data_IF_463713275761
#
_entry.id   IF_463713275761
#
_cell.length_a   1.000
_cell.length_b   1.000
_cell.length_c   1.000
_cell.angle_alpha   90.00
_cell.angle_beta   90.00
_cell.angle_gamma   90.00
#
_symmetry.space_group_name_H-M   'P 1'
#
loop_
_entity.id
_entity.type
_entity.pdbx_description
1 polymer ?
2 non-polymer ?
3 non-polymer ?
4 non-polymer ?
5 non-polymer ?
6 water ?
#
# COMPACT_ATOMS: atom_id res chain seq x y z
N UNK A 8 3.14 -14.12 -15.12
CA UNK A 8 2.72 -13.27 -14.01
C UNK A 8 1.98 -14.08 -12.94
N UNK A 9 2.70 -14.44 -11.87
CA UNK A 9 2.09 -15.18 -10.77
C UNK A 9 2.30 -14.41 -9.47
N UNK A 10 1.29 -14.47 -8.61
CA UNK A 10 1.32 -13.80 -7.31
C UNK A 10 0.80 -14.74 -6.24
N UNK A 11 1.39 -14.64 -5.06
CA UNK A 11 1.06 -15.49 -3.94
C UNK A 11 0.13 -14.91 -2.87
N UNK A 12 -0.60 -15.79 -2.19
CA UNK A 12 -1.49 -15.39 -1.09
C UNK A 12 -0.55 -15.41 0.14
N UNK A 13 -0.30 -14.25 0.73
CA UNK A 13 0.62 -14.12 1.86
C UNK A 13 0.08 -13.06 2.84
N UNK A 14 -0.93 -13.43 3.65
CA UNK A 14 -1.49 -12.45 4.59
C UNK A 14 -0.47 -11.73 5.48
N UNK A 15 -0.58 -10.40 5.55
CA UNK A 15 0.31 -9.62 6.36
C UNK A 15 1.75 -9.52 5.87
N UNK A 16 2.04 -10.08 4.69
CA UNK A 16 3.37 -10.01 4.12
C UNK A 16 4.45 -10.84 4.80
N UNK A 17 4.06 -11.68 5.75
CA UNK A 17 5.00 -12.50 6.50
C UNK A 17 5.39 -13.73 5.70
N UNK A 18 6.67 -13.89 5.45
CA UNK A 18 7.21 -15.01 4.68
C UNK A 18 8.43 -15.53 5.42
N UNK A 19 8.60 -16.85 5.46
CA UNK A 19 9.73 -17.42 6.17
C UNK A 19 11.00 -17.45 5.34
N UNK A 20 12.13 -17.61 6.01
CA UNK A 20 13.42 -17.69 5.35
C UNK A 20 13.52 -18.91 4.42
N UNK A 21 12.83 -19.99 4.77
CA UNK A 21 12.80 -21.19 3.95
C UNK A 21 12.00 -20.91 2.69
N UNK A 22 10.87 -20.24 2.86
CA UNK A 22 10.02 -19.88 1.74
C UNK A 22 10.76 -18.89 0.84
N UNK A 23 11.54 -18.01 1.43
CA UNK A 23 12.29 -17.04 0.64
C UNK A 23 13.32 -17.74 -0.26
N UNK A 24 14.05 -18.69 0.30
CA UNK A 24 15.06 -19.42 -0.47
C UNK A 24 14.42 -20.14 -1.67
N UNK A 25 13.22 -20.65 -1.47
CA UNK A 25 12.50 -21.33 -2.52
C UNK A 25 12.07 -20.36 -3.61
N UNK A 26 11.58 -19.18 -3.24
CA UNK A 26 11.15 -18.22 -4.26
C UNK A 26 12.33 -17.56 -4.97
N UNK A 27 13.45 -17.42 -4.25
CA UNK A 27 14.63 -16.82 -4.85
C UNK A 27 15.18 -17.74 -5.97
N UNK A 28 15.14 -19.05 -5.73
CA UNK A 28 15.63 -20.02 -6.70
C UNK A 28 14.79 -20.00 -7.96
N UNK A 29 13.49 -20.13 -7.79
CA UNK A 29 12.58 -20.14 -8.92
C UNK A 29 12.71 -18.88 -9.74
N UNK A 30 12.74 -17.73 -9.06
CA UNK A 30 12.87 -16.42 -9.73
C UNK A 30 14.08 -16.38 -10.66
N UNK A 31 15.20 -16.86 -10.15
CA UNK A 31 16.44 -16.86 -10.93
C UNK A 31 16.50 -17.88 -12.05
N UNK A 32 16.03 -19.10 -11.81
CA UNK A 32 16.08 -20.16 -12.80
C UNK A 32 14.88 -20.33 -13.73
N UNK A 33 13.70 -19.90 -13.33
CA UNK A 33 12.52 -20.13 -14.15
C UNK A 33 11.71 -18.98 -14.70
N UNK A 34 12.25 -17.77 -14.67
CA UNK A 34 11.53 -16.62 -15.20
C UNK A 34 12.44 -15.83 -16.15
N UNK A 35 11.83 -15.09 -17.06
CA UNK A 35 12.58 -14.28 -18.02
C UNK A 35 13.37 -13.16 -17.36
N UNK A 36 12.71 -12.44 -16.45
CA UNK A 36 13.35 -11.30 -15.79
C UNK A 36 14.28 -11.61 -14.63
N UNK A 37 14.10 -12.79 -14.01
CA UNK A 37 14.94 -13.23 -12.91
C UNK A 37 14.80 -12.47 -11.59
N UNK A 38 13.80 -11.60 -11.52
CA UNK A 38 13.60 -10.78 -10.34
C UNK A 38 12.48 -11.24 -9.43
N UNK A 39 12.48 -10.68 -8.22
CA UNK A 39 11.40 -10.91 -7.28
C UNK A 39 10.87 -9.49 -7.14
N UNK A 40 9.58 -9.28 -7.39
CA UNK A 40 8.98 -7.94 -7.30
C UNK A 40 8.03 -7.91 -6.11
N UNK A 41 8.38 -7.09 -5.12
CA UNK A 41 7.56 -6.92 -3.93
C UNK A 41 6.46 -5.96 -4.35
N UNK A 42 5.22 -6.30 -4.03
CA UNK A 42 4.09 -5.46 -4.40
C UNK A 42 3.64 -4.61 -3.22
N UNK A 43 2.79 -3.62 -3.50
CA UNK A 43 2.30 -2.77 -2.43
C UNK A 43 1.14 -3.37 -1.64
N UNK A 44 0.85 -4.64 -1.89
CA UNK A 44 -0.16 -5.38 -1.12
C UNK A 44 0.51 -6.49 -0.29
N UNK A 45 1.79 -6.28 0.02
CA UNK A 45 2.55 -7.18 0.87
C UNK A 45 2.73 -8.61 0.38
N UNK A 46 2.98 -8.75 -0.92
CA UNK A 46 3.24 -10.06 -1.47
C UNK A 46 4.30 -9.89 -2.55
N UNK A 47 4.57 -10.94 -3.30
CA UNK A 47 5.58 -10.86 -4.32
C UNK A 47 5.05 -11.39 -5.65
N UNK A 48 5.75 -11.04 -6.73
CA UNK A 48 5.41 -11.49 -8.08
C UNK A 48 6.67 -11.86 -8.85
N UNK A 49 6.50 -12.84 -9.75
CA UNK A 49 7.56 -13.26 -10.65
C UNK A 49 7.09 -12.67 -11.98
N UNK A 50 8.03 -12.33 -12.86
CA UNK A 50 7.67 -11.78 -14.15
C UNK A 50 8.24 -12.62 -15.30
N UNK A 51 7.36 -13.02 -16.22
CA UNK A 51 7.78 -13.81 -17.35
C UNK A 51 8.10 -15.24 -16.98
N UNK A 52 7.15 -15.94 -16.41
CA UNK A 52 7.38 -17.32 -16.03
C UNK A 52 7.47 -18.12 -17.31
N UNK A 53 8.53 -18.91 -17.45
CA UNK A 53 8.71 -19.74 -18.65
C UNK A 53 7.70 -20.90 -18.74
N UNK A 59 4.08 -26.40 -11.82
CA UNK A 59 5.52 -26.37 -11.52
C UNK A 59 5.88 -25.27 -10.50
N UNK A 60 5.26 -24.10 -10.61
CA UNK A 60 5.49 -23.00 -9.67
C UNK A 60 4.63 -23.35 -8.46
N UNK A 61 3.44 -23.90 -8.72
CA UNK A 61 2.49 -24.29 -7.69
C UNK A 61 3.04 -25.41 -6.83
N UNK A 62 3.83 -26.29 -7.43
CA UNK A 62 4.43 -27.39 -6.71
C UNK A 62 5.51 -26.78 -5.81
N UNK A 63 6.25 -25.83 -6.38
CA UNK A 63 7.30 -25.13 -5.66
C UNK A 63 6.67 -24.39 -4.49
N UNK A 64 5.56 -23.70 -4.76
CA UNK A 64 4.86 -22.95 -3.73
C UNK A 64 4.37 -23.91 -2.65
N UNK A 65 3.54 -24.86 -3.06
CA UNK A 65 2.97 -25.86 -2.16
C UNK A 65 3.99 -26.58 -1.30
N UNK A 66 5.17 -26.89 -1.86
CA UNK A 66 6.20 -27.59 -1.11
C UNK A 66 6.72 -26.82 0.11
N UNK A 67 6.75 -25.49 0.01
CA UNK A 67 7.19 -24.64 1.11
C UNK A 67 6.00 -24.04 1.87
N UNK A 68 4.81 -24.57 1.62
CA UNK A 68 3.63 -24.10 2.30
C UNK A 68 2.96 -22.83 1.79
N UNK A 69 3.30 -22.42 0.57
CA UNK A 69 2.72 -21.21 -0.02
C UNK A 69 1.67 -21.59 -1.08
N UNK A 70 0.61 -20.81 -1.19
CA UNK A 70 -0.40 -21.10 -2.20
C UNK A 70 -0.69 -19.88 -3.09
N UNK A 71 -0.50 -20.05 -4.40
CA UNK A 71 -0.79 -18.98 -5.35
C UNK A 71 -2.30 -18.86 -5.42
N UNK A 72 -2.82 -17.66 -5.14
CA UNK A 72 -4.28 -17.43 -5.16
C UNK A 72 -4.96 -17.96 -6.41
N UNK A 76 -12.24 -17.54 -10.13
CA UNK A 76 -13.40 -17.87 -9.33
C UNK A 76 -13.31 -17.26 -7.93
N UNK A 77 -12.20 -16.58 -7.66
CA UNK A 77 -11.98 -15.95 -6.36
C UNK A 77 -11.68 -14.46 -6.53
N UNK A 78 -12.64 -13.63 -6.16
CA UNK A 78 -12.45 -12.18 -6.26
C UNK A 78 -11.78 -11.68 -4.98
N UNK A 79 -10.69 -12.32 -4.58
CA UNK A 79 -10.00 -11.90 -3.37
C UNK A 79 -8.51 -11.65 -3.53
N UNK A 80 -8.09 -10.51 -2.97
CA UNK A 80 -6.69 -10.08 -3.02
C UNK A 80 -6.03 -10.25 -1.62
N UNK A 81 -4.75 -10.08 -1.56
CA UNK A 81 -4.02 -10.24 -0.30
C UNK A 81 -4.53 -9.33 0.81
N UNK A 82 -4.71 -9.91 2.00
CA UNK A 82 -5.18 -9.19 3.17
C UNK A 82 -3.94 -8.55 3.80
N UNK A 83 -3.95 -7.23 3.95
CA UNK A 83 -2.81 -6.52 4.54
C UNK A 83 -2.85 -6.39 6.07
N UNK A 84 -1.69 -6.17 6.66
CA UNK A 84 -1.58 -5.97 8.09
C UNK A 84 -0.37 -5.09 8.37
N UNK A 85 -0.57 -4.04 9.17
CA UNK A 85 0.51 -3.14 9.55
C UNK A 85 1.76 -3.98 9.87
N UNK A 86 2.85 -3.69 9.19
CA UNK A 86 4.08 -4.46 9.31
C UNK A 86 5.01 -4.25 10.47
N UNK A 87 5.09 -3.02 10.97
CA UNK A 87 6.06 -2.71 12.02
C UNK A 87 5.49 -1.71 13.03
N UNK A 88 4.46 -2.11 13.80
CA UNK A 88 3.81 -1.23 14.78
C UNK A 88 4.74 -0.66 15.85
N UNK A 89 4.51 0.60 16.22
CA UNK A 89 5.34 1.22 17.26
C UNK A 89 5.29 0.38 18.52
N UNK A 90 4.09 -0.10 18.85
CA UNK A 90 3.91 -0.98 19.99
C UNK A 90 4.08 -2.37 19.39
N UNK A 91 5.33 -2.82 19.28
CA UNK A 91 5.67 -4.12 18.68
C UNK A 91 4.89 -5.36 19.09
N UNK A 92 4.43 -5.39 20.33
CA UNK A 92 3.69 -6.54 20.83
C UNK A 92 2.36 -6.76 20.14
N UNK A 93 1.77 -5.70 19.60
CA UNK A 93 0.48 -5.81 18.93
C UNK A 93 0.49 -6.53 17.60
N UNK A 94 1.66 -6.61 16.97
CA UNK A 94 1.74 -7.24 15.66
C UNK A 94 1.28 -8.68 15.61
N UNK A 95 1.73 -9.50 16.56
CA UNK A 95 1.37 -10.92 16.60
C UNK A 95 -0.13 -11.15 16.59
N UNK A 96 -0.86 -10.45 17.44
CA UNK A 96 -2.31 -10.61 17.47
C UNK A 96 -2.96 -10.12 16.18
N UNK A 97 -2.62 -8.90 15.76
CA UNK A 97 -3.18 -8.34 14.54
C UNK A 97 -2.94 -9.26 13.34
N UNK A 98 -1.73 -9.79 13.23
CA UNK A 98 -1.33 -10.68 12.14
C UNK A 98 -2.17 -11.96 12.20
N UNK A 99 -2.37 -12.48 13.41
CA UNK A 99 -3.20 -13.66 13.61
C UNK A 99 -4.58 -13.42 12.99
N UNK A 100 -5.14 -12.24 13.25
CA UNK A 100 -6.45 -11.90 12.70
C UNK A 100 -6.46 -11.70 11.20
N UNK A 101 -5.39 -11.11 10.64
CA UNK A 101 -5.35 -10.92 9.18
C UNK A 101 -5.34 -12.29 8.50
N UNK A 102 -4.61 -13.23 9.11
CA UNK A 102 -4.51 -14.58 8.59
C UNK A 102 -5.87 -15.27 8.68
N UNK A 103 -6.59 -15.07 9.78
CA UNK A 103 -7.91 -15.68 9.96
C UNK A 103 -8.96 -15.14 9.00
N UNK A 104 -8.95 -13.83 8.77
CA UNK A 104 -9.89 -13.20 7.84
C UNK A 104 -9.58 -13.71 6.43
N UNK A 105 -8.29 -13.83 6.13
CA UNK A 105 -7.84 -14.32 4.84
C UNK A 105 -8.39 -15.70 4.54
N UNK A 106 -8.20 -16.63 5.46
CA UNK A 106 -8.69 -17.99 5.28
C UNK A 106 -10.20 -18.04 5.32
N UNK A 107 -10.80 -17.18 6.13
CA UNK A 107 -12.25 -17.15 6.24
C UNK A 107 -12.91 -16.73 4.93
N UNK A 108 -12.32 -15.77 4.25
CA UNK A 108 -12.87 -15.27 2.99
C UNK A 108 -12.57 -16.15 1.79
N UNK A 109 -11.59 -17.03 1.92
CA UNK A 109 -11.19 -17.92 0.83
C UNK A 109 -12.35 -18.83 0.37
N UNK A 110 -12.48 -19.04 -0.96
CA UNK A 110 -13.54 -19.89 -1.53
C UNK A 110 -13.49 -21.34 -1.05
N UNK A 137 -18.20 -17.58 -2.58
CA UNK A 137 -19.09 -16.68 -3.32
C UNK A 137 -18.32 -15.98 -4.44
N UNK A 138 -18.99 -15.72 -5.55
CA UNK A 138 -18.33 -15.00 -6.64
C UNK A 138 -18.68 -13.52 -6.49
N UNK A 139 -17.69 -12.73 -6.08
CA UNK A 139 -17.89 -11.31 -5.91
C UNK A 139 -17.88 -10.66 -7.30
N UNK A 140 -18.62 -9.56 -7.47
CA UNK A 140 -18.66 -8.89 -8.77
C UNK A 140 -17.23 -8.46 -9.12
N UNK A 141 -16.69 -7.58 -8.27
CA UNK A 141 -15.35 -7.04 -8.42
C UNK A 141 -14.43 -7.66 -7.36
N UNK A 142 -13.15 -7.35 -7.42
CA UNK A 142 -12.20 -7.86 -6.44
C UNK A 142 -12.37 -7.16 -5.10
N UNK A 143 -12.30 -7.95 -4.03
CA UNK A 143 -12.47 -7.42 -2.69
C UNK A 143 -11.13 -7.29 -1.97
N UNK A 144 -10.82 -6.09 -1.46
CA UNK A 144 -9.56 -5.82 -0.77
C UNK A 144 -9.79 -5.52 0.72
N UNK A 145 -9.04 -6.19 1.59
CA UNK A 145 -9.20 -6.08 3.05
C UNK A 145 -7.88 -5.79 3.77
N UNK A 146 -7.96 -5.10 4.91
CA UNK A 146 -6.77 -4.80 5.71
C UNK A 146 -7.07 -4.83 7.20
N UNK A 147 -5.99 -5.00 7.99
CA UNK A 147 -6.02 -4.93 9.44
C UNK A 147 -5.00 -3.81 9.73
N UNK A 148 -5.44 -2.71 10.34
CA UNK A 148 -4.58 -1.55 10.60
C UNK A 148 -4.34 -1.35 12.08
N UNK A 149 -3.10 -0.98 12.42
CA UNK A 149 -2.74 -0.71 13.81
C UNK A 149 -2.34 0.76 13.89
N UNK A 150 -3.24 1.63 14.40
CA UNK A 150 -2.90 3.05 14.52
C UNK A 150 -1.61 3.17 15.35
N UNK A 151 -0.87 4.27 15.19
CA UNK A 151 -1.11 5.43 14.33
C UNK A 151 -0.54 5.29 12.92
N UNK A 152 -0.23 4.07 12.51
CA UNK A 152 0.32 3.86 11.18
C UNK A 152 -0.72 3.44 10.14
N UNK A 153 -0.72 4.13 9.00
CA UNK A 153 -1.63 3.79 7.91
C UNK A 153 -0.77 3.38 6.72
N UNK A 154 0.27 2.61 7.01
CA UNK A 154 1.18 2.13 5.96
C UNK A 154 0.44 1.30 4.89
N UNK A 155 -0.58 0.56 5.33
CA UNK A 155 -1.34 -0.26 4.40
C UNK A 155 -2.30 0.53 3.53
N UNK A 156 -2.39 1.84 3.75
CA UNK A 156 -3.24 2.75 2.96
C UNK A 156 -4.70 2.27 2.94
N UNK A 157 -5.34 2.32 4.11
CA UNK A 157 -6.69 1.83 4.26
C UNK A 157 -7.73 2.37 3.30
N UNK A 158 -7.62 3.63 2.92
CA UNK A 158 -8.61 4.23 2.04
C UNK A 158 -8.66 3.73 0.62
N UNK A 159 -7.74 2.83 0.28
CA UNK A 159 -7.72 2.22 -1.04
C UNK A 159 -8.45 0.87 -1.00
N UNK A 160 -9.00 0.51 0.16
CA UNK A 160 -9.63 -0.81 0.33
C UNK A 160 -11.11 -0.87 0.65
N UNK A 161 -11.73 -1.98 0.25
CA UNK A 161 -13.15 -2.25 0.50
C UNK A 161 -13.52 -2.43 1.97
N UNK A 162 -12.70 -3.18 2.71
CA UNK A 162 -12.98 -3.48 4.10
C UNK A 162 -11.75 -3.34 4.99
N UNK A 163 -11.88 -2.57 6.06
CA UNK A 163 -10.77 -2.30 6.95
C UNK A 163 -11.11 -2.45 8.41
N UNK A 164 -10.27 -3.21 9.12
CA UNK A 164 -10.43 -3.41 10.55
C UNK A 164 -9.31 -2.67 11.26
N UNK A 165 -9.65 -1.55 11.87
CA UNK A 165 -8.68 -0.72 12.60
C UNK A 165 -8.61 -1.24 14.05
N UNK A 166 -7.48 -1.84 14.39
CA UNK A 166 -7.28 -2.40 15.72
C UNK A 166 -7.33 -1.41 16.89
N UNK A 167 -8.09 -1.79 17.92
CA UNK A 167 -8.22 -0.99 19.14
C UNK A 167 -7.66 -1.90 20.24
N UNK A 168 -6.63 -1.42 20.93
CA UNK A 168 -6.01 -2.18 22.01
C UNK A 168 -6.14 -1.50 23.35
N UNK A 169 -6.31 -2.33 24.36
CA UNK A 169 -6.42 -1.89 25.74
C UNK A 169 -5.36 -2.71 26.44
N UNK A 170 -4.47 -2.02 27.13
CA UNK A 170 -3.42 -2.66 27.90
C UNK A 170 -2.60 -3.72 27.15
N UNK A 171 -2.17 -3.36 25.95
CA UNK A 171 -1.35 -4.23 25.13
C UNK A 171 -2.04 -5.38 24.46
N UNK A 172 -3.36 -5.45 24.63
CA UNK A 172 -4.15 -6.51 24.04
C UNK A 172 -5.21 -5.89 23.15
N UNK A 173 -5.47 -6.56 22.05
CA UNK A 173 -6.47 -6.11 21.09
C UNK A 173 -7.82 -6.44 21.73
N UNK A 174 -8.76 -5.50 21.72
CA UNK A 174 -10.08 -5.76 22.28
C UNK A 174 -11.15 -5.74 21.19
N UNK A 175 -10.84 -5.11 20.06
CA UNK A 175 -11.82 -5.05 18.98
C UNK A 175 -11.32 -4.29 17.78
N UNK A 176 -12.24 -3.94 16.88
CA UNK A 176 -11.92 -3.22 15.65
C UNK A 176 -12.93 -2.16 15.26
N UNK A 177 -12.45 -1.06 14.67
CA UNK A 177 -13.35 -0.06 14.14
C UNK A 177 -13.42 -0.55 12.69
N UNK A 178 -14.62 -0.60 12.10
CA UNK A 178 -14.76 -1.06 10.72
C UNK A 178 -14.97 0.12 9.78
N UNK A 179 -14.16 0.20 8.73
CA UNK A 179 -14.28 1.25 7.72
C UNK A 179 -14.48 0.51 6.39
N UNK A 180 -15.49 0.92 5.63
CA UNK A 180 -15.82 0.24 4.39
C UNK A 180 -15.98 1.18 3.22
N UNK A 181 -15.57 0.73 2.05
CA UNK A 181 -15.79 1.52 0.86
C UNK A 181 -14.70 2.24 0.09
N UNK A 182 -13.44 1.99 0.40
CA UNK A 182 -12.37 2.67 -0.30
C UNK A 182 -12.12 2.02 -1.65
N UNK A 183 -11.51 2.77 -2.56
CA UNK A 183 -11.21 2.22 -3.88
C UNK A 183 -10.70 3.38 -4.72
N UNK A 184 -9.66 3.15 -5.53
CA UNK A 184 -9.05 4.26 -6.28
C UNK A 184 -9.17 4.30 -7.79
N UNK A 185 -9.56 3.18 -8.37
CA UNK A 185 -9.65 3.08 -9.82
C UNK A 185 -10.64 4.06 -10.45
N UNK A 186 -10.20 4.68 -11.54
CA UNK A 186 -11.05 5.60 -12.28
C UNK A 186 -10.77 5.32 -13.74
N UNK A 187 -11.52 5.98 -14.60
CA UNK A 187 -11.36 5.81 -16.03
C UNK A 187 -11.20 7.23 -16.52
N UNK A 188 -10.20 7.51 -17.36
CA UNK A 188 -10.00 8.88 -17.84
C UNK A 188 -11.25 9.49 -18.48
N UNK A 189 -11.58 10.71 -18.05
CA UNK A 189 -12.71 11.44 -18.61
C UNK A 189 -14.10 10.91 -18.30
N UNK A 190 -14.18 9.79 -17.60
CA UNK A 190 -15.46 9.20 -17.24
C UNK A 190 -15.88 9.65 -15.85
N UNK A 191 -16.70 10.70 -15.78
CA UNK A 191 -17.14 11.24 -14.50
C UNK A 191 -18.05 10.37 -13.68
N UNK A 192 -18.37 9.17 -14.18
CA UNK A 192 -19.21 8.24 -13.43
C UNK A 192 -18.34 7.32 -12.57
N UNK A 193 -17.03 7.44 -12.73
CA UNK A 193 -16.08 6.65 -11.96
C UNK A 193 -15.37 7.63 -11.04
N UNK A 194 -14.88 7.14 -9.90
CA UNK A 194 -14.18 7.99 -8.96
C UNK A 194 -13.45 7.21 -7.89
N UNK A 195 -12.43 7.83 -7.29
CA UNK A 195 -11.71 7.23 -6.20
C UNK A 195 -12.58 7.61 -4.99
N UNK A 196 -12.64 6.76 -3.97
CA UNK A 196 -13.46 7.06 -2.80
C UNK A 196 -12.73 6.59 -1.56
N UNK A 197 -12.84 7.33 -0.47
CA UNK A 197 -12.23 6.95 0.79
C UNK A 197 -13.22 6.03 1.52
N UNK A 198 -12.77 5.28 2.53
CA UNK A 198 -13.63 4.37 3.27
C UNK A 198 -14.49 5.09 4.32
N UNK A 199 -15.69 4.60 4.58
CA UNK A 199 -16.62 5.19 5.54
C UNK A 199 -16.64 4.44 6.88
N UNK A 200 -16.70 5.17 7.98
CA UNK A 200 -16.77 4.54 9.29
C UNK A 200 -18.14 3.93 9.53
N UNK A 201 -18.17 2.67 9.94
CA UNK A 201 -19.41 1.97 10.24
C UNK A 201 -19.62 1.93 11.77
N UNK A 202 -18.57 1.62 12.51
CA UNK A 202 -18.69 1.56 13.95
C UNK A 202 -17.69 0.58 14.54
N UNK A 203 -17.76 0.39 15.85
CA UNK A 203 -16.86 -0.50 16.55
C UNK A 203 -17.50 -1.85 16.85
N UNK A 204 -16.71 -2.91 16.77
CA UNK A 204 -17.18 -4.26 17.09
C UNK A 204 -16.15 -5.01 17.94
N UNK A 205 -16.64 -5.84 18.88
CA UNK A 205 -15.71 -6.58 19.72
C UNK A 205 -15.03 -7.61 18.85
N UNK A 206 -13.84 -8.02 19.29
CA UNK A 206 -13.02 -9.00 18.61
C UNK A 206 -13.76 -10.28 18.22
N UNK A 207 -14.65 -10.76 19.08
CA UNK A 207 -15.39 -11.99 18.83
C UNK A 207 -16.31 -11.94 17.62
N UNK A 208 -16.71 -10.74 17.21
CA UNK A 208 -17.62 -10.60 16.07
C UNK A 208 -16.94 -10.39 14.72
N UNK A 209 -15.61 -10.37 14.72
CA UNK A 209 -14.83 -10.12 13.52
C UNK A 209 -15.22 -10.88 12.27
N UNK A 210 -15.20 -12.20 12.34
CA UNK A 210 -15.52 -13.02 11.17
C UNK A 210 -16.95 -12.90 10.69
N UNK A 211 -17.89 -12.76 11.62
CA UNK A 211 -19.31 -12.63 11.26
C UNK A 211 -19.49 -11.32 10.49
N UNK A 212 -18.83 -10.27 10.96
CA UNK A 212 -18.92 -8.98 10.29
C UNK A 212 -18.23 -9.02 8.93
N UNK A 213 -17.06 -9.66 8.85
CA UNK A 213 -16.31 -9.76 7.60
C UNK A 213 -17.16 -10.44 6.53
N UNK A 214 -17.79 -11.54 6.92
CA UNK A 214 -18.65 -12.32 6.02
C UNK A 214 -19.88 -11.51 5.57
N UNK A 215 -20.47 -10.78 6.52
CA UNK A 215 -21.65 -9.96 6.26
C UNK A 215 -21.38 -8.84 5.27
N UNK A 216 -20.22 -8.18 5.37
CA UNK A 216 -19.92 -7.10 4.43
C UNK A 216 -19.75 -7.68 3.04
N UNK A 217 -19.03 -8.79 2.96
CA UNK A 217 -18.77 -9.46 1.69
C UNK A 217 -20.07 -9.88 1.02
N UNK A 218 -20.95 -10.52 1.78
CA UNK A 218 -22.20 -10.98 1.21
C UNK A 218 -23.18 -9.88 0.79
N UNK A 219 -23.29 -8.79 1.54
CA UNK A 219 -24.22 -7.77 1.07
C UNK A 219 -23.66 -7.06 -0.14
N UNK A 220 -22.35 -6.94 -0.25
CA UNK A 220 -21.75 -6.32 -1.43
C UNK A 220 -22.05 -7.25 -2.62
N UNK A 221 -21.89 -8.55 -2.40
CA UNK A 221 -22.15 -9.53 -3.46
C UNK A 221 -23.60 -9.42 -3.95
N UNK A 222 -24.53 -9.34 -3.01
CA UNK A 222 -25.95 -9.26 -3.34
C UNK A 222 -26.39 -7.92 -3.92
N UNK A 223 -25.91 -6.83 -3.33
CA UNK A 223 -26.31 -5.50 -3.77
C UNK A 223 -25.44 -4.91 -4.85
N UNK A 224 -24.30 -5.53 -5.12
CA UNK A 224 -23.39 -5.05 -6.13
C UNK A 224 -24.06 -5.00 -7.49
N UNK A 225 -23.68 -4.01 -8.30
CA UNK A 225 -24.25 -3.82 -9.63
C UNK A 225 -24.13 -5.08 -10.49
N UNK A 226 -25.27 -5.56 -11.00
CA UNK A 226 -25.34 -6.77 -11.83
C UNK A 226 -25.19 -6.50 -13.32
N UNK A 227 -25.48 -5.26 -13.71
CA UNK A 227 -25.43 -4.84 -15.10
C UNK A 227 -24.03 -4.40 -15.61
N UNK A 228 -23.31 -3.61 -14.80
CA UNK A 228 -22.00 -3.09 -15.22
C UNK A 228 -20.85 -3.35 -14.24
N UNK A 229 -19.73 -3.82 -14.77
CA UNK A 229 -18.52 -4.12 -14.00
C UNK A 229 -17.76 -2.89 -13.49
N UNK A 230 -17.78 -1.79 -14.25
CA UNK A 230 -17.09 -0.56 -13.84
C UNK A 230 -17.81 0.16 -12.70
N UNK A 231 -18.90 -0.43 -12.22
CA UNK A 231 -19.73 0.17 -11.18
C UNK A 231 -20.09 -0.89 -10.13
N UNK A 232 -19.39 -2.03 -10.17
CA UNK A 232 -19.67 -3.14 -9.27
C UNK A 232 -18.93 -3.13 -7.93
N UNK A 233 -17.95 -2.25 -7.79
CA UNK A 233 -17.13 -2.16 -6.60
C UNK A 233 -17.94 -1.61 -5.41
N UNK A 234 -17.55 -1.97 -4.18
CA UNK A 234 -18.23 -1.52 -2.96
C UNK A 234 -18.40 0.01 -2.86
N UNK A 235 -17.41 0.78 -3.30
CA UNK A 235 -17.49 2.23 -3.24
C UNK A 235 -18.73 2.76 -4.00
N UNK A 236 -19.11 2.06 -5.07
CA UNK A 236 -20.28 2.44 -5.88
C UNK A 236 -21.57 2.01 -5.21
N UNK A 237 -21.57 0.81 -4.65
CA UNK A 237 -22.74 0.27 -3.95
C UNK A 237 -23.13 1.18 -2.77
N UNK A 238 -22.14 1.58 -1.97
CA UNK A 238 -22.38 2.45 -0.83
C UNK A 238 -23.01 3.77 -1.25
N UNK A 239 -22.50 4.37 -2.31
CA UNK A 239 -23.04 5.63 -2.77
C UNK A 239 -24.44 5.47 -3.32
N UNK A 240 -24.74 4.30 -3.85
CA UNK A 240 -26.06 4.06 -4.43
C UNK A 240 -27.11 3.81 -3.36
N UNK A 241 -26.81 2.95 -2.40
CA UNK A 241 -27.77 2.63 -1.36
C UNK A 241 -27.68 3.47 -0.07
N UNK A 242 -26.53 4.08 0.16
CA UNK A 242 -26.35 4.88 1.37
C UNK A 242 -25.60 4.07 2.42
N UNK A 243 -24.68 4.72 3.12
CA UNK A 243 -23.89 4.03 4.14
C UNK A 243 -24.76 3.41 5.20
N UNK A 244 -25.74 4.16 5.70
CA UNK A 244 -26.62 3.66 6.76
C UNK A 244 -27.42 2.44 6.36
N UNK A 245 -27.88 2.43 5.11
CA UNK A 245 -28.66 1.34 4.57
C UNK A 245 -27.80 0.10 4.53
N UNK A 246 -26.57 0.27 4.05
CA UNK A 246 -25.61 -0.81 3.94
C UNK A 246 -25.23 -1.28 5.37
N UNK A 247 -24.99 -0.32 6.26
CA UNK A 247 -24.60 -0.63 7.63
C UNK A 247 -25.67 -1.46 8.32
N UNK A 248 -26.92 -1.05 8.17
CA UNK A 248 -28.05 -1.74 8.78
C UNK A 248 -28.14 -3.19 8.31
N UNK A 249 -27.87 -3.41 7.03
CA UNK A 249 -27.92 -4.76 6.49
C UNK A 249 -26.83 -5.64 7.09
N UNK A 250 -25.64 -5.06 7.26
CA UNK A 250 -24.52 -5.78 7.83
C UNK A 250 -24.81 -6.22 9.27
N UNK A 251 -25.40 -5.33 10.05
CA UNK A 251 -25.76 -5.63 11.43
C UNK A 251 -26.75 -6.76 11.45
N UNK A 252 -27.72 -6.67 10.56
CA UNK A 252 -28.76 -7.69 10.44
C UNK A 252 -28.15 -9.05 10.17
N UNK A 253 -27.34 -9.15 9.13
CA UNK A 253 -26.70 -10.40 8.76
C UNK A 253 -25.69 -10.94 9.79
N UNK A 254 -24.88 -10.06 10.37
CA UNK A 254 -23.88 -10.49 11.33
C UNK A 254 -24.51 -10.90 12.65
N UNK A 255 -25.66 -10.31 12.96
CA UNK A 255 -26.33 -10.63 14.20
C UNK A 255 -25.79 -9.77 15.33
N UNK A 256 -25.34 -8.56 14.99
CA UNK A 256 -24.80 -7.63 15.96
C UNK A 256 -25.25 -6.22 15.64
N UNK A 257 -24.95 -5.31 16.56
CA UNK A 257 -25.23 -3.89 16.38
C UNK A 257 -23.91 -3.21 16.67
N UNK A 258 -23.50 -2.35 15.76
CA UNK A 258 -22.23 -1.65 15.94
C UNK A 258 -22.23 -0.67 17.09
N UNK A 259 -21.11 -0.62 17.79
CA UNK A 259 -20.93 0.32 18.87
C UNK A 259 -20.36 1.57 18.20
N UNK A 260 -20.33 2.69 18.94
CA UNK A 260 -19.78 3.93 18.37
C UNK A 260 -18.29 3.75 18.10
N UNK A 261 -17.76 4.44 17.10
CA UNK A 261 -16.36 4.36 16.75
C UNK A 261 -15.49 4.78 17.94
N UNK A 262 -14.45 4.01 18.21
CA UNK A 262 -13.51 4.32 19.27
C UNK A 262 -12.38 5.16 18.69
N UNK A 263 -11.92 6.18 19.43
CA UNK A 263 -10.84 7.07 18.98
C UNK A 263 -9.62 6.39 18.33
N UNK A 264 -9.16 6.98 17.24
CA UNK A 264 -7.99 6.51 16.51
C UNK A 264 -7.49 7.66 15.64
N UNK A 265 -6.18 7.71 15.48
CA UNK A 265 -5.51 8.74 14.69
C UNK A 265 -4.31 8.14 13.99
N UNK A 266 -3.97 8.69 12.83
CA UNK A 266 -2.82 8.21 12.07
C UNK A 266 -1.84 9.35 12.03
N UNK A 267 -0.57 9.02 12.08
CA UNK A 267 0.47 10.03 12.04
C UNK A 267 1.31 9.89 10.76
N UNK A 268 1.18 8.77 10.04
CA UNK A 268 1.97 8.60 8.83
C UNK A 268 1.70 7.31 8.09
N UNK A 269 2.33 7.13 6.94
CA UNK A 269 2.18 5.94 6.11
C UNK A 269 3.52 5.34 5.71
N UNK A 270 4.62 6.00 6.08
CA UNK A 270 5.93 5.48 5.70
C UNK A 270 6.43 4.30 6.52
N UNK A 271 7.43 3.60 6.01
CA UNK A 271 8.03 2.48 6.73
C UNK A 271 9.05 3.11 7.69
N UNK A 272 9.58 2.32 8.61
CA UNK A 272 10.58 2.81 9.56
C UNK A 272 11.90 2.22 9.07
N UNK A 273 12.49 2.89 8.10
CA UNK A 273 13.73 2.44 7.47
C UNK A 273 14.84 2.36 8.49
N UNK A 274 15.59 1.27 8.46
CA UNK A 274 16.68 1.09 9.40
C UNK A 274 16.27 0.20 10.57
N UNK A 275 17.07 0.25 11.62
CA UNK A 275 16.83 -0.56 12.82
C UNK A 275 15.84 0.07 13.76
N UNK A 276 14.95 -0.76 14.28
CA UNK A 276 14.01 -0.33 15.29
C UNK A 276 14.00 -1.47 16.31
N UNK A 277 13.76 -1.11 17.56
CA UNK A 277 13.74 -2.06 18.67
C UNK A 277 12.36 -2.70 18.78
N UNK A 278 12.30 -4.02 18.75
CA UNK A 278 11.04 -4.69 18.88
C UNK A 278 10.89 -5.19 20.31
N UNK A 279 10.31 -6.38 20.46
CA UNK A 279 10.13 -6.98 21.77
C UNK A 279 11.32 -7.82 22.17
N UNK A 280 11.51 -7.96 23.49
CA UNK A 280 12.61 -8.74 24.06
C UNK A 280 13.94 -8.12 23.67
N UNK A 281 14.87 -8.93 23.21
CA UNK A 281 16.18 -8.44 22.78
C UNK A 281 16.18 -8.36 21.26
N UNK A 282 14.99 -8.34 20.67
CA UNK A 282 14.86 -8.31 19.22
C UNK A 282 14.81 -6.97 18.53
N UNK A 283 15.31 -6.97 17.30
CA UNK A 283 15.39 -5.78 16.46
C UNK A 283 14.83 -6.06 15.08
N UNK A 284 14.34 -5.01 14.42
CA UNK A 284 13.79 -5.13 13.09
C UNK A 284 14.54 -4.21 12.15
N UNK A 285 15.07 -4.75 11.07
CA UNK A 285 15.78 -3.96 10.08
C UNK A 285 14.92 -3.84 8.81
N UNK A 286 14.39 -2.65 8.55
CA UNK A 286 13.59 -2.44 7.35
C UNK A 286 14.54 -1.91 6.26
N UNK A 287 14.57 -2.60 5.13
CA UNK A 287 15.41 -2.23 4.00
C UNK A 287 14.61 -1.51 2.93
N UNK A 288 15.09 -0.35 2.50
CA UNK A 288 14.43 0.38 1.44
C UNK A 288 14.82 -0.31 0.12
N UNK A 289 13.83 -0.74 -0.65
CA UNK A 289 14.09 -1.38 -1.94
C UNK A 289 13.30 -0.59 -2.97
N UNK A 290 14.04 0.12 -3.83
CA UNK A 290 13.45 0.97 -4.84
C UNK A 290 12.56 0.16 -5.77
N UNK A 291 11.29 0.53 -5.79
CA UNK A 291 10.28 -0.12 -6.59
C UNK A 291 10.07 -1.56 -6.17
N UNK A 292 10.68 -1.96 -5.06
CA UNK A 292 10.56 -3.33 -4.60
C UNK A 292 11.14 -4.35 -5.58
N UNK A 293 11.96 -3.87 -6.52
CA UNK A 293 12.55 -4.75 -7.55
C UNK A 293 13.85 -5.37 -7.03
N UNK A 294 13.79 -6.67 -6.74
CA UNK A 294 14.94 -7.39 -6.23
C UNK A 294 15.65 -8.11 -7.34
N UNK A 295 16.85 -7.63 -7.65
CA UNK A 295 17.66 -8.20 -8.71
C UNK A 295 19.11 -7.82 -8.41
N UNK A 296 20.04 -8.61 -8.93
CA UNK A 296 21.43 -8.29 -8.74
C UNK A 296 21.81 -7.29 -9.82
N UNK A 297 22.31 -6.16 -9.39
CA UNK A 297 22.74 -5.13 -10.31
C UNK A 297 24.22 -5.09 -10.14
N UNK A 298 24.94 -4.66 -11.17
CA UNK A 298 26.40 -4.60 -11.03
C UNK A 298 26.78 -3.73 -9.84
N UNK A 299 27.59 -4.31 -8.94
CA UNK A 299 28.05 -3.63 -7.73
C UNK A 299 26.94 -3.44 -6.68
N UNK A 300 25.78 -4.04 -6.92
CA UNK A 300 24.64 -3.99 -6.02
C UNK A 300 23.88 -5.30 -6.09
N UNK A 301 24.49 -6.36 -5.55
CA UNK A 301 23.85 -7.68 -5.56
C UNK A 301 22.70 -7.76 -4.56
N UNK A 302 21.62 -7.04 -4.84
CA UNK A 302 20.48 -7.03 -3.93
C UNK A 302 19.88 -8.41 -3.69
N UNK A 303 19.69 -9.16 -4.77
CA UNK A 303 19.08 -10.49 -4.68
C UNK A 303 19.91 -11.51 -3.91
N UNK A 304 21.19 -11.59 -4.23
CA UNK A 304 22.09 -12.51 -3.56
C UNK A 304 22.23 -12.13 -2.09
N UNK A 305 22.32 -10.82 -1.83
CA UNK A 305 22.41 -10.34 -0.47
C UNK A 305 21.23 -10.82 0.37
N UNK A 306 20.02 -10.70 -0.16
CA UNK A 306 18.83 -11.17 0.56
C UNK A 306 18.87 -12.67 0.77
N UNK A 307 19.48 -13.38 -0.17
CA UNK A 307 19.58 -14.83 -0.02
C UNK A 307 20.55 -15.14 1.13
N UNK A 308 21.68 -14.44 1.17
CA UNK A 308 22.67 -14.67 2.23
C UNK A 308 22.07 -14.39 3.60
N UNK A 309 21.33 -13.30 3.70
CA UNK A 309 20.68 -12.95 4.95
C UNK A 309 19.66 -14.04 5.30
N UNK A 310 18.92 -14.52 4.31
CA UNK A 310 17.91 -15.54 4.56
C UNK A 310 18.55 -16.81 5.09
N UNK A 311 19.78 -17.08 4.69
CA UNK A 311 20.46 -18.29 5.16
C UNK A 311 20.86 -18.24 6.63
N UNK A 312 21.15 -17.04 7.13
CA UNK A 312 21.56 -16.94 8.51
C UNK A 312 20.49 -16.32 9.41
N UNK A 313 19.42 -15.81 8.81
CA UNK A 313 18.39 -15.17 9.61
C UNK A 313 17.55 -16.12 10.45
N UNK A 314 17.45 -15.76 11.72
CA UNK A 314 16.71 -16.53 12.72
C UNK A 314 15.19 -16.48 12.48
N UNK A 315 14.63 -15.28 12.45
CA UNK A 315 13.20 -15.16 12.25
C UNK A 315 12.81 -15.18 10.80
N UNK A 316 11.79 -14.39 10.47
CA UNK A 316 11.36 -14.29 9.09
C UNK A 316 11.41 -12.87 8.55
N UNK A 317 10.87 -12.71 7.35
CA UNK A 317 10.84 -11.42 6.65
C UNK A 317 9.39 -10.93 6.57
N UNK A 318 9.23 -9.63 6.39
CA UNK A 318 7.90 -9.06 6.26
C UNK A 318 7.93 -8.14 5.05
N UNK A 319 7.08 -8.40 4.06
CA UNK A 319 6.99 -7.54 2.89
C UNK A 319 6.03 -6.39 3.24
N UNK A 320 6.48 -5.16 3.12
CA UNK A 320 5.64 -4.01 3.46
C UNK A 320 4.75 -3.51 2.31
N UNK A 321 3.75 -2.72 2.69
CA UNK A 321 2.81 -2.14 1.74
C UNK A 321 3.50 -0.99 0.97
N UNK A 322 4.76 -0.69 1.29
CA UNK A 322 5.51 0.33 0.58
C UNK A 322 6.58 -0.34 -0.29
N UNK A 323 6.39 -1.63 -0.54
CA UNK A 323 7.29 -2.42 -1.39
C UNK A 323 8.71 -2.52 -0.84
N UNK A 324 8.84 -2.59 0.48
CA UNK A 324 10.15 -2.72 1.13
C UNK A 324 10.18 -4.04 1.87
N UNK A 325 11.31 -4.37 2.48
CA UNK A 325 11.43 -5.64 3.20
C UNK A 325 11.98 -5.49 4.60
N UNK A 326 11.34 -6.16 5.54
CA UNK A 326 11.76 -6.12 6.94
C UNK A 326 12.38 -7.45 7.35
N UNK A 327 13.60 -7.38 7.85
CA UNK A 327 14.28 -8.56 8.37
C UNK A 327 13.82 -8.51 9.82
N UNK A 328 12.82 -9.32 10.13
CA UNK A 328 12.19 -9.32 11.44
C UNK A 328 12.70 -10.27 12.52
N UNK A 329 12.74 -9.76 13.74
CA UNK A 329 13.15 -10.57 14.88
C UNK A 329 14.62 -10.95 14.89
N UNK A 330 15.48 -9.96 14.70
CA UNK A 330 16.91 -10.20 14.72
C UNK A 330 17.39 -10.06 16.16
N UNK A 331 18.03 -11.10 16.71
CA UNK A 331 18.51 -10.98 18.09
C UNK A 331 19.60 -9.92 18.11
N UNK A 332 19.69 -9.13 19.17
CA UNK A 332 20.72 -8.08 19.27
C UNK A 332 22.10 -8.62 18.94
N UNK A 333 22.35 -9.87 19.30
CA UNK A 333 23.63 -10.52 19.05
C UNK A 333 23.91 -10.67 17.56
N UNK A 334 22.84 -10.81 16.77
CA UNK A 334 22.93 -11.00 15.33
C UNK A 334 22.94 -9.73 14.49
N UNK A 335 22.68 -8.58 15.12
CA UNK A 335 22.62 -7.30 14.41
C UNK A 335 23.78 -7.02 13.48
N UNK A 336 25.00 -7.10 13.99
CA UNK A 336 26.19 -6.83 13.19
C UNK A 336 26.36 -7.75 11.98
N UNK A 337 26.01 -9.03 12.12
CA UNK A 337 26.11 -10.01 11.02
C UNK A 337 25.19 -9.61 9.88
N UNK A 338 23.92 -9.40 10.21
CA UNK A 338 22.90 -9.01 9.25
C UNK A 338 23.27 -7.70 8.58
N UNK A 339 23.63 -6.71 9.39
CA UNK A 339 23.98 -5.41 8.89
C UNK A 339 25.15 -5.46 7.92
N UNK A 340 26.11 -6.35 8.21
CA UNK A 340 27.28 -6.48 7.36
C UNK A 340 26.87 -6.86 5.93
N UNK A 341 26.03 -7.86 5.78
CA UNK A 341 25.58 -8.33 4.47
C UNK A 341 24.73 -7.29 3.74
N UNK A 342 23.74 -6.72 4.45
CA UNK A 342 22.87 -5.70 3.87
C UNK A 342 23.69 -4.54 3.37
N UNK A 343 24.69 -4.13 4.15
CA UNK A 343 25.56 -3.01 3.80
C UNK A 343 26.37 -3.29 2.54
N UNK A 344 27.04 -4.44 2.52
CA UNK A 344 27.87 -4.85 1.39
C UNK A 344 27.08 -5.04 0.10
N UNK A 345 25.88 -5.58 0.23
CA UNK A 345 25.02 -5.85 -0.92
C UNK A 345 24.34 -4.61 -1.51
N UNK A 346 24.49 -3.47 -0.84
CA UNK A 346 23.88 -2.25 -1.32
C UNK A 346 22.45 -2.06 -0.84
N UNK A 347 21.98 -2.96 0.03
CA UNK A 347 20.62 -2.90 0.55
C UNK A 347 20.43 -1.77 1.54
N UNK A 348 21.52 -1.23 2.06
CA UNK A 348 21.42 -0.13 3.01
C UNK A 348 21.97 1.17 2.47
N UNK A 349 21.94 1.33 1.15
CA UNK A 349 22.42 2.56 0.53
C UNK A 349 21.45 3.66 0.91
N UNK A 350 21.97 4.70 1.53
CA UNK A 350 21.15 5.82 1.97
C UNK A 350 20.55 6.62 0.83
N UNK A 351 19.26 6.93 0.98
CA UNK A 351 18.50 7.72 0.02
C UNK A 351 17.82 8.84 0.80
N UNK A 352 17.26 9.81 0.09
CA UNK A 352 16.60 10.92 0.74
C UNK A 352 15.24 10.50 1.29
N UNK A 353 14.73 11.26 2.26
CA UNK A 353 13.42 10.96 2.85
C UNK A 353 12.38 11.01 1.70
N UNK A 354 12.63 11.85 0.70
CA UNK A 354 11.72 11.95 -0.42
C UNK A 354 11.64 10.61 -1.13
N UNK A 355 12.79 10.04 -1.47
CA UNK A 355 12.79 8.78 -2.16
C UNK A 355 12.10 7.69 -1.35
N UNK A 356 12.32 7.70 -0.03
CA UNK A 356 11.70 6.72 0.84
C UNK A 356 10.18 6.83 0.86
N UNK A 357 9.67 8.00 0.52
CA UNK A 357 8.23 8.21 0.54
C UNK A 357 7.60 8.35 -0.82
N UNK A 358 8.22 7.74 -1.81
CA UNK A 358 7.72 7.78 -3.19
C UNK A 358 7.37 6.37 -3.62
N UNK A 359 6.40 6.24 -4.53
CA UNK A 359 5.99 4.91 -5.00
C UNK A 359 5.47 4.92 -6.43
N UNK A 360 5.63 3.80 -7.12
CA UNK A 360 5.17 3.66 -8.49
C UNK A 360 4.71 2.21 -8.71
N UNK A 361 3.79 2.01 -9.66
CA UNK A 361 3.33 0.66 -9.99
C UNK A 361 4.28 0.04 -11.02
N UNK A 362 4.10 -1.25 -11.30
CA UNK A 362 4.93 -1.97 -12.27
C UNK A 362 4.92 -1.33 -13.67
N UNK A 363 3.73 -1.20 -14.26
CA UNK A 363 3.60 -0.60 -15.59
C UNK A 363 4.43 -1.37 -16.63
N UNK A 364 5.02 -0.69 -17.60
CA UNK A 364 5.85 -1.35 -18.62
C UNK A 364 7.07 -1.92 -17.93
N UNK A 365 7.71 -2.96 -18.50
CA UNK A 365 7.37 -3.64 -19.76
C UNK A 365 6.32 -4.74 -19.69
N UNK A 366 5.95 -5.18 -18.50
CA UNK A 366 5.02 -6.28 -18.33
C UNK A 366 3.52 -6.00 -18.26
N UNK A 367 3.11 -4.82 -17.80
CA UNK A 367 1.69 -4.59 -17.69
C UNK A 367 1.01 -4.32 -19.01
N UNK A 368 0.01 -5.13 -19.35
CA UNK A 368 -0.72 -4.97 -20.62
C UNK A 368 -1.66 -3.75 -20.68
N UNK A 369 -1.92 -3.15 -19.52
CA UNK A 369 -2.82 -2.01 -19.44
C UNK A 369 -2.08 -0.67 -19.29
N UNK A 370 -0.75 -0.72 -19.24
CA UNK A 370 0.06 0.47 -19.06
C UNK A 370 -0.08 1.55 -20.15
N UNK A 371 -0.15 2.80 -19.73
CA UNK A 371 -0.27 3.92 -20.64
C UNK A 371 1.02 4.74 -20.62
N UNK A 372 1.64 4.85 -19.45
CA UNK A 372 2.87 5.60 -19.31
C UNK A 372 3.75 4.83 -18.32
N UNK A 373 5.07 5.04 -18.39
CA UNK A 373 6.02 4.38 -17.50
C UNK A 373 5.78 4.81 -16.06
N UNK A 374 6.03 3.90 -15.13
CA UNK A 374 5.85 4.20 -13.72
C UNK A 374 7.10 3.73 -13.00
N UNK A 375 7.23 2.42 -12.79
CA UNK A 375 8.40 1.88 -12.12
C UNK A 375 9.71 2.33 -12.77
N UNK A 376 9.80 2.19 -14.09
CA UNK A 376 11.03 2.58 -14.78
C UNK A 376 11.27 4.08 -14.90
N UNK A 377 10.25 4.86 -14.58
CA UNK A 377 10.31 6.32 -14.64
C UNK A 377 10.67 6.93 -13.28
N UNK A 378 10.20 6.30 -12.21
CA UNK A 378 10.39 6.83 -10.87
C UNK A 378 11.79 7.19 -10.39
N UNK A 379 12.77 6.30 -10.59
CA UNK A 379 14.12 6.62 -10.12
C UNK A 379 14.69 7.96 -10.62
N UNK A 380 14.67 8.19 -11.94
CA UNK A 380 15.21 9.44 -12.48
C UNK A 380 14.32 10.62 -12.15
N UNK A 381 13.01 10.36 -12.02
CA UNK A 381 12.07 11.42 -11.68
C UNK A 381 12.40 11.88 -10.26
N UNK A 382 12.61 10.94 -9.35
CA UNK A 382 12.93 11.34 -7.98
C UNK A 382 14.30 12.01 -7.92
N UNK A 383 15.20 11.66 -8.85
CA UNK A 383 16.52 12.31 -8.90
C UNK A 383 16.27 13.79 -9.11
N UNK A 384 15.32 14.10 -9.99
CA UNK A 384 14.97 15.49 -10.27
C UNK A 384 14.28 16.20 -9.10
N UNK A 385 13.37 15.48 -8.45
CA UNK A 385 12.65 16.03 -7.31
C UNK A 385 13.66 16.31 -6.20
N UNK A 386 14.63 15.42 -6.03
CA UNK A 386 15.66 15.61 -5.00
C UNK A 386 16.39 16.94 -5.21
N UNK A 387 16.69 17.26 -6.47
CA UNK A 387 17.37 18.52 -6.78
C UNK A 387 16.48 19.68 -6.41
N UNK A 388 15.20 19.56 -6.76
CA UNK A 388 14.25 20.60 -6.46
C UNK A 388 14.12 20.80 -4.95
N UNK A 389 14.12 19.72 -4.19
CA UNK A 389 14.01 19.81 -2.73
C UNK A 389 15.24 20.53 -2.16
N UNK A 390 16.40 20.20 -2.69
CA UNK A 390 17.67 20.80 -2.25
C UNK A 390 17.70 22.28 -2.59
N UNK A 391 17.29 22.62 -3.80
CA UNK A 391 17.26 24.00 -4.25
C UNK A 391 16.44 24.90 -3.34
N UNK A 392 15.37 24.36 -2.77
CA UNK A 392 14.52 25.14 -1.89
C UNK A 392 14.78 24.98 -0.42
N UNK A 393 15.87 24.28 -0.09
CA UNK A 393 16.23 24.08 1.30
C UNK A 393 15.33 23.11 2.07
N UNK A 394 14.72 22.16 1.37
CA UNK A 394 13.84 21.19 2.03
C UNK A 394 14.27 19.74 1.82
N UNK A 395 15.58 19.54 1.65
CA UNK A 395 16.16 18.22 1.44
C UNK A 395 15.84 17.22 2.54
N UNK A 396 15.50 17.72 3.73
CA UNK A 396 15.18 16.81 4.83
C UNK A 396 13.70 16.50 4.92
N UNK A 397 12.91 17.17 4.10
CA UNK A 397 11.46 16.98 4.06
C UNK A 397 11.08 15.91 3.04
N UNK A 398 9.78 15.61 2.98
CA UNK A 398 9.30 14.65 2.01
C UNK A 398 7.88 15.04 1.63
N UNK A 399 7.47 14.59 0.46
CA UNK A 399 6.15 14.80 -0.10
C UNK A 399 5.77 13.38 -0.53
N UNK A 400 4.63 12.87 -0.07
CA UNK A 400 4.20 11.53 -0.48
C UNK A 400 3.84 11.68 -1.98
N UNK A 401 4.72 11.18 -2.84
CA UNK A 401 4.60 11.31 -4.29
C UNK A 401 4.52 9.96 -4.93
N UNK A 402 3.50 9.76 -5.76
CA UNK A 402 3.32 8.48 -6.39
C UNK A 402 2.95 8.61 -7.85
N UNK A 403 3.39 7.64 -8.61
CA UNK A 403 3.16 7.60 -10.03
C UNK A 403 2.46 6.30 -10.37
N UNK A 404 1.34 6.38 -11.04
CA UNK A 404 0.63 5.18 -11.44
C UNK A 404 0.59 5.18 -12.98
N UNK A 405 0.87 4.03 -13.59
CA UNK A 405 0.92 3.90 -15.05
C UNK A 405 -0.33 4.10 -15.88
N UNK A 406 -1.49 3.94 -15.26
CA UNK A 406 -2.76 4.13 -15.94
C UNK A 406 -3.75 4.40 -14.81
N UNK A 407 -4.97 4.85 -15.14
CA UNK A 407 -5.99 5.16 -14.14
C UNK A 407 -6.48 4.03 -13.21
N UNK A 408 -6.15 2.78 -13.52
CA UNK A 408 -6.52 1.67 -12.64
C UNK A 408 -6.01 2.01 -11.23
N UNK A 409 -4.93 2.77 -11.17
CA UNK A 409 -4.41 3.26 -9.90
C UNK A 409 -3.62 2.41 -8.93
N UNK A 410 -2.95 1.38 -9.42
CA UNK A 410 -2.17 0.48 -8.59
C UNK A 410 -1.06 1.16 -7.77
N UNK A 411 -0.51 2.25 -8.29
CA UNK A 411 0.55 2.94 -7.58
C UNK A 411 0.02 3.79 -6.43
N UNK A 412 -1.31 3.83 -6.28
CA UNK A 412 -1.99 4.57 -5.23
C UNK A 412 -1.76 6.09 -5.27
N UNK A 413 -1.65 6.61 -6.48
CA UNK A 413 -1.44 8.02 -6.69
C UNK A 413 -2.66 8.81 -6.25
N UNK A 414 -3.83 8.18 -6.25
CA UNK A 414 -5.04 8.89 -5.84
C UNK A 414 -5.21 9.06 -4.32
N UNK A 415 -4.15 8.75 -3.58
CA UNK A 415 -4.14 8.98 -2.14
C UNK A 415 -2.84 9.73 -1.78
N UNK A 416 -2.08 10.17 -2.79
CA UNK A 416 -0.83 10.89 -2.56
C UNK A 416 -1.04 12.39 -2.43
N UNK A 417 -0.02 13.11 -1.93
CA UNK A 417 -0.07 14.57 -1.82
C UNK A 417 0.11 15.09 -3.24
N UNK A 418 0.98 14.42 -3.99
CA UNK A 418 1.24 14.73 -5.40
C UNK A 418 1.15 13.38 -6.13
N UNK A 419 0.15 13.25 -7.00
CA UNK A 419 -0.04 12.01 -7.74
C UNK A 419 0.06 12.21 -9.24
N UNK A 420 0.75 11.30 -9.92
CA UNK A 420 0.88 11.37 -11.37
C UNK A 420 0.15 10.16 -11.92
N UNK A 421 -0.80 10.39 -12.83
CA UNK A 421 -1.57 9.31 -13.43
C UNK A 421 -1.32 9.24 -14.94
N UNK A 422 -0.74 8.12 -15.36
CA UNK A 422 -0.42 7.91 -16.77
C UNK A 422 -1.60 8.09 -17.69
N UNK A 423 -1.36 8.85 -18.76
CA UNK A 423 -2.39 9.11 -19.76
C UNK A 423 -1.94 8.66 -21.15
N UNK A 424 -0.64 8.66 -21.38
CA UNK A 424 -0.07 8.25 -22.66
C UNK A 424 1.45 8.24 -22.51
N UNK A 425 2.19 7.70 -23.48
CA UNK A 425 3.67 7.66 -23.38
C UNK A 425 4.27 9.02 -23.00
N UNK A 426 4.93 9.07 -21.84
CA UNK A 426 5.52 10.31 -21.39
C UNK A 426 4.57 11.39 -20.88
N UNK A 427 3.27 11.08 -20.80
CA UNK A 427 2.28 12.07 -20.37
C UNK A 427 1.44 11.60 -19.16
N UNK A 428 1.22 12.51 -18.22
CA UNK A 428 0.50 12.19 -17.00
C UNK A 428 -0.42 13.30 -16.59
N UNK A 429 -1.44 12.97 -15.79
CA UNK A 429 -2.33 13.96 -15.21
C UNK A 429 -1.67 14.17 -13.86
N UNK A 430 -1.56 15.42 -13.43
CA UNK A 430 -0.93 15.77 -12.15
C UNK A 430 -2.00 16.14 -11.15
N UNK A 431 -2.05 15.41 -10.06
CA UNK A 431 -3.03 15.64 -9.01
C UNK A 431 -2.31 16.19 -7.77
N UNK A 432 -2.94 17.15 -7.10
CA UNK A 432 -2.37 17.77 -5.90
C UNK A 432 -3.38 17.83 -4.80
N UNK A 433 -2.92 17.89 -3.55
CA UNK A 433 -3.84 18.07 -2.46
C UNK A 433 -4.19 16.98 -1.49
N UNK A 434 -3.56 15.82 -1.59
CA UNK A 434 -3.84 14.78 -0.61
C UNK A 434 -3.06 15.20 0.63
N UNK A 435 -2.98 14.34 1.62
CA UNK A 435 -2.23 14.70 2.81
C UNK A 435 -1.28 13.54 3.14
N UNK A 436 -0.41 13.75 4.11
CA UNK A 436 0.56 12.74 4.50
C UNK A 436 -0.01 11.42 5.00
N UNK A 437 -1.13 11.47 5.71
CA UNK A 437 -1.74 10.25 6.24
C UNK A 437 -2.63 9.50 5.27
N UNK A 438 -2.98 10.12 4.13
CA UNK A 438 -3.79 9.46 3.12
C UNK A 438 -5.29 9.35 3.35
N UNK A 439 -5.89 10.45 3.77
CA UNK A 439 -7.32 10.46 4.03
C UNK A 439 -8.06 11.42 3.08
N UNK A 440 -7.37 11.93 2.06
CA UNK A 440 -7.98 12.87 1.14
C UNK A 440 -7.51 12.58 -0.28
N UNK A 441 -8.44 12.61 -1.23
CA UNK A 441 -8.13 12.33 -2.63
C UNK A 441 -7.65 13.63 -3.28
N UNK A 442 -6.54 13.58 -4.05
CA UNK A 442 -6.04 14.79 -4.70
C UNK A 442 -6.77 15.11 -6.00
N UNK A 443 -7.18 16.36 -6.15
CA UNK A 443 -7.90 16.84 -7.34
C UNK A 443 -6.92 17.03 -8.50
N UNK A 444 -7.40 16.83 -9.74
CA UNK A 444 -6.54 17.01 -10.89
C UNK A 444 -6.20 18.50 -11.03
N UNK A 445 -4.91 18.78 -11.10
CA UNK A 445 -4.37 20.12 -11.21
C UNK A 445 -4.04 20.47 -12.66
N UNK A 446 -3.34 19.58 -13.36
CA UNK A 446 -3.00 19.78 -14.76
C UNK A 446 -3.21 18.46 -15.48
N UNK A 447 -3.60 18.54 -16.73
CA UNK A 447 -3.90 17.35 -17.48
C UNK A 447 -3.00 17.08 -18.66
N UNK A 448 -2.69 15.80 -18.86
CA UNK A 448 -1.90 15.31 -20.00
C UNK A 448 -0.60 16.08 -20.31
N UNK A 449 0.25 16.25 -19.29
CA UNK A 449 1.51 16.98 -19.44
C UNK A 449 2.73 16.07 -19.32
N UNK A 450 3.86 16.56 -19.79
CA UNK A 450 5.11 15.81 -19.80
C UNK A 450 5.96 16.06 -18.56
N UNK A 451 7.01 15.25 -18.41
CA UNK A 451 7.91 15.39 -17.26
C UNK A 451 8.44 16.83 -17.12
N UNK A 452 9.01 17.40 -18.21
CA UNK A 452 9.51 18.77 -18.11
C UNK A 452 8.45 19.74 -17.61
N UNK A 453 7.21 19.59 -18.06
CA UNK A 453 6.12 20.46 -17.61
C UNK A 453 5.78 20.19 -16.15
N UNK A 454 5.82 18.92 -15.75
CA UNK A 454 5.53 18.55 -14.36
C UNK A 454 6.56 19.18 -13.43
N UNK A 455 7.83 19.00 -13.75
CA UNK A 455 8.91 19.57 -12.94
C UNK A 455 8.81 21.08 -12.78
N UNK A 456 8.51 21.79 -13.87
CA UNK A 456 8.38 23.24 -13.83
C UNK A 456 7.29 23.66 -12.86
N UNK A 457 6.17 22.93 -12.85
CA UNK A 457 5.09 23.26 -11.92
C UNK A 457 5.50 22.99 -10.47
N UNK A 458 6.11 21.84 -10.22
CA UNK A 458 6.53 21.48 -8.87
C UNK A 458 7.63 22.41 -8.33
N UNK A 459 8.53 22.83 -9.21
CA UNK A 459 9.60 23.75 -8.82
C UNK A 459 8.96 24.99 -8.19
N UNK A 460 7.95 25.53 -8.88
CA UNK A 460 7.24 26.70 -8.43
C UNK A 460 6.49 26.47 -7.11
N UNK A 461 5.77 25.35 -7.03
CA UNK A 461 4.99 25.04 -5.84
C UNK A 461 5.84 24.68 -4.61
N UNK A 462 6.87 23.88 -4.81
CA UNK A 462 7.74 23.49 -3.70
C UNK A 462 8.42 24.74 -3.16
N UNK A 463 8.74 25.66 -4.07
CA UNK A 463 9.35 26.91 -3.68
C UNK A 463 8.42 27.69 -2.78
N UNK A 464 7.14 27.78 -3.14
CA UNK A 464 6.17 28.49 -2.33
C UNK A 464 5.97 27.82 -0.98
N UNK A 465 5.86 26.50 -0.98
CA UNK A 465 5.67 25.75 0.26
C UNK A 465 6.83 26.00 1.22
N UNK A 466 8.06 25.86 0.73
CA UNK A 466 9.26 26.05 1.52
C UNK A 466 9.31 27.39 2.27
N UNK A 467 8.77 28.42 1.65
CA UNK A 467 8.75 29.77 2.21
C UNK A 467 7.49 30.16 2.98
N UNK A 468 6.33 29.76 2.47
CA UNK A 468 5.04 30.13 3.06
C UNK A 468 4.39 29.13 4.01
N UNK A 469 4.94 27.94 4.12
CA UNK A 469 4.34 26.93 4.99
C UNK A 469 4.42 27.23 6.47
N UNK A 470 3.42 26.80 7.21
CA UNK A 470 3.44 26.99 8.66
C UNK A 470 4.33 25.89 9.25
N UNK A 471 4.45 25.87 10.57
CA UNK A 471 5.29 24.89 11.25
C UNK A 471 4.76 23.45 11.11
N UNK A 472 5.57 22.57 10.54
CA UNK A 472 5.16 21.19 10.38
C UNK A 472 4.04 20.94 9.39
N UNK A 473 3.77 21.90 8.52
CA UNK A 473 2.72 21.77 7.51
C UNK A 473 3.17 21.00 6.27
N UNK A 474 2.43 19.96 5.92
CA UNK A 474 2.77 19.17 4.74
C UNK A 474 2.44 19.90 3.45
N UNK A 475 3.07 19.47 2.37
CA UNK A 475 2.87 20.03 1.04
C UNK A 475 1.41 19.99 0.59
N UNK A 476 0.78 18.82 0.69
CA UNK A 476 -0.62 18.67 0.30
C UNK A 476 -1.54 19.65 1.00
N UNK A 477 -1.49 19.68 2.34
CA UNK A 477 -2.32 20.58 3.13
C UNK A 477 -2.06 22.03 2.75
N UNK A 478 -0.80 22.33 2.51
CA UNK A 478 -0.42 23.68 2.12
C UNK A 478 -1.10 24.09 0.81
N UNK A 479 -1.04 23.24 -0.22
CA UNK A 479 -1.68 23.59 -1.50
C UNK A 479 -3.17 23.87 -1.32
N UNK A 480 -3.80 23.16 -0.40
CA UNK A 480 -5.21 23.37 -0.11
C UNK A 480 -5.37 24.68 0.68
N UNK A 481 -4.55 24.88 1.71
CA UNK A 481 -4.64 26.10 2.51
C UNK A 481 -4.36 27.36 1.68
N UNK A 482 -3.28 27.33 0.91
CA UNK A 482 -2.86 28.44 0.07
C UNK A 482 -3.76 28.70 -1.16
N UNK A 483 -4.81 27.90 -1.34
CA UNK A 483 -5.70 28.10 -2.50
C UNK A 483 -5.14 27.72 -3.86
N UNK A 484 -4.13 26.87 -3.87
CA UNK A 484 -3.53 26.42 -5.11
C UNK A 484 -4.43 25.38 -5.77
N UNK A 485 -5.16 24.61 -4.97
CA UNK A 485 -6.06 23.60 -5.49
C UNK A 485 -7.24 23.48 -4.52
N UNK A 486 -8.45 23.27 -5.02
CA UNK A 486 -9.61 23.08 -4.13
C UNK A 486 -9.56 21.65 -3.63
N UNK A 487 -9.93 21.41 -2.36
CA UNK A 487 -9.89 20.06 -1.83
C UNK A 487 -11.08 19.24 -2.36
N UNK A 488 -10.94 17.92 -2.28
CA UNK A 488 -12.00 17.01 -2.69
C UNK A 488 -12.68 16.63 -1.38
N UNK A 489 -13.89 17.14 -1.18
CA UNK A 489 -14.63 16.89 0.04
C UNK A 489 -15.64 15.72 0.05
N UNK A 490 -16.13 15.37 -1.14
CA UNK A 490 -17.16 14.34 -1.29
C UNK A 490 -16.91 13.79 -2.68
N UNK A 491 -15.85 12.96 -2.83
CA UNK A 491 -15.45 12.36 -4.10
C UNK A 491 -16.50 11.93 -5.10
N UNK A 492 -17.53 11.24 -4.63
CA UNK A 492 -18.57 10.80 -5.55
C UNK A 492 -19.24 11.98 -6.22
N UNK A 493 -19.17 13.14 -5.60
CA UNK A 493 -19.78 14.33 -6.13
C UNK A 493 -18.86 15.47 -6.56
N UNK A 494 -17.71 15.65 -5.91
CA UNK A 494 -16.84 16.77 -6.30
C UNK A 494 -15.40 16.47 -6.75
N UNK A 495 -15.11 15.21 -7.07
CA UNK A 495 -13.78 14.85 -7.52
C UNK A 495 -13.49 15.50 -8.88
N UNK A 496 -14.46 15.44 -9.79
CA UNK A 496 -14.30 15.98 -11.13
C UNK A 496 -14.76 17.42 -11.31
N UNK A 497 -13.93 18.22 -11.96
CA UNK A 497 -14.28 19.60 -12.26
C UNK A 497 -15.15 19.58 -13.52
#
# INVERSE_FOLDING_TARGET
>A
LEPRHAMLLRCRLPGGVITTKQWQAIDKFAGENTIYGSIRLTNRQTFQFHGILKKNVKPVHQMLHSVGLDALATANDMNRNVLCTSNPYESQLHAEAYEWAKKISEHLLPRTRAYAEIWLDQEKVATTDEEPILGQTYLPRKFKTTVVIPPQNDIDLHANDMNFVAIAENGKLVGFNLLVGGGLSIEHGNKKTYARTASEFGYLPLEHTLAVAEAVVTTQRDWGNRTDRKNAKTKYTLERVGVETFKAEVERRAGIKFEPIRPYEFTGRGDRIGWVKGIDDNWHLTLFIENGRILDYPARPLKTGLLEIAKIHKGDFRITANQNLIIAGVPESEKAKIEKIAKESGLMNAVTPQRENSMACVSFPTCPLAMAEAERFLPSFIDNIDNLMAKHGVSDEHIVMRVTGCPNGCGRAMLAEVGLVGKAPGRYNLHLGGNRIGTRIPRMYKENITEPEILASLDELIGRWAKEREAGEGFGDFTVRAGIIRPVLDPARDLWD
#
